data_IF_112192801963
#
_entry.id   IF_112192801963
#
_cell.length_a   1.000
_cell.length_b   1.000
_cell.length_c   1.000
_cell.angle_alpha   90.00
_cell.angle_beta   90.00
_cell.angle_gamma   90.00
#
_symmetry.space_group_name_H-M   'P 1'
#
loop_
_entity.id
_entity.type
_entity.pdbx_description
1 polymer ?
#
# COMPACT_ATOMS: atom_id res chain seq x y z
N UNK A 1 19.27 -5.05 -6.27
CA UNK A 1 17.80 -5.00 -6.33
C UNK A 1 17.79 -6.53 -6.76
N UNK A 2 17.46 -7.25 -6.71
CA UNK A 2 17.05 -8.50 -7.10
C UNK A 2 15.96 -8.28 -7.80
N UNK A 3 15.88 -9.45 -9.01
CA UNK A 3 14.67 -9.52 -10.04
C UNK A 3 13.68 -9.60 -9.28
N UNK A 4 12.85 -8.71 -8.88
CA UNK A 4 11.36 -8.86 -8.26
C UNK A 4 10.46 -9.77 -9.08
N UNK A 5 9.97 -11.08 -9.10
CA UNK A 5 9.21 -11.82 -9.08
C UNK A 5 7.83 -11.56 -9.32
N UNK A 6 7.05 -11.92 -10.91
CA UNK A 6 6.13 -11.30 -10.37
C UNK A 6 4.70 -11.96 -9.35
N UNK A 7 3.83 -11.56 -9.33
CA UNK A 7 3.10 -11.88 -7.84
C UNK A 7 2.56 -13.44 -8.27
N UNK A 8 2.83 -14.53 -7.58
CA UNK A 8 1.78 -15.54 -8.29
C UNK A 8 0.29 -15.52 -7.55
N UNK A 9 -1.00 -16.04 -8.73
CA UNK A 9 -2.14 -15.86 -8.53
C UNK A 9 -2.85 -15.72 -7.05
N UNK A 10 -2.04 -16.75 -6.13
CA UNK A 10 -2.32 -17.01 -4.77
C UNK A 10 -1.98 -15.36 -3.93
N UNK A 11 -1.02 -15.16 -4.12
CA UNK A 11 -0.20 -13.75 -3.63
C UNK A 11 -1.50 -12.52 -4.03
N UNK A 12 -1.55 -12.72 -5.29
CA UNK A 12 -2.76 -11.52 -5.88
C UNK A 12 -3.72 -11.48 -5.34
N UNK A 13 -4.51 -12.74 -5.27
CA UNK A 13 -5.59 -12.91 -4.50
C UNK A 13 -5.46 -12.17 -2.92
N UNK A 14 -4.58 -12.68 -2.50
CA UNK A 14 -4.43 -12.12 -0.63
C UNK A 14 -4.53 -10.33 -1.03
N UNK A 15 -3.77 -9.98 -1.94
CA UNK A 15 -3.58 -8.47 -2.08
C UNK A 15 -4.94 -7.61 -2.35
N UNK A 16 -5.58 -8.49 -2.94
CA UNK A 16 -7.30 -8.28 -3.51
C UNK A 16 -7.93 -8.02 -2.20
N UNK A 17 -7.31 -8.77 -1.33
CA UNK A 17 -8.71 -8.38 0.38
C UNK A 17 -8.79 -7.24 0.86
N UNK A 18 -9.97 -6.61 0.95
CA UNK A 18 -9.67 -5.20 1.87
C UNK A 18 -8.64 -5.16 3.27
N UNK A 19 -9.09 -6.15 3.76
CA UNK A 19 -8.14 -6.25 5.09
C UNK A 19 -6.79 -5.88 4.87
N UNK A 20 -6.26 -6.91 3.87
CA UNK A 20 -4.59 -6.78 3.48
C UNK A 20 -4.41 -5.30 2.97
N UNK A 21 -4.91 -4.62 1.38
CA UNK A 21 -4.91 -3.93 0.81
C UNK A 21 -5.01 -2.83 2.16
N UNK A 22 -6.19 -2.62 2.99
CA UNK A 22 -5.93 -1.23 3.40
C UNK A 22 -5.04 -1.17 4.63
N UNK A 23 -4.47 -2.14 5.59
CA UNK A 23 -3.35 -2.07 6.09
C UNK A 23 -2.05 -2.14 5.57
N UNK A 24 -1.85 -2.35 4.48
CA UNK A 24 -0.90 -2.14 3.84
C UNK A 24 -0.90 -0.36 3.01
N UNK A 25 -2.15 -0.18 2.72
CA UNK A 25 -1.97 0.83 2.84
C UNK A 25 -1.48 1.98 3.91
N UNK A 26 -2.37 1.62 5.15
CA UNK A 26 -1.77 2.14 6.47
C UNK A 26 -0.32 1.98 6.92
N UNK A 27 0.47 0.71 6.54
CA UNK A 27 1.61 0.79 7.13
C UNK A 27 2.36 1.43 5.96
N UNK A 28 1.98 1.91 4.44
CA UNK A 28 2.56 2.69 4.20
C UNK A 28 2.76 4.27 4.39
N UNK A 29 1.35 4.82 4.58
CA UNK A 29 1.06 6.02 5.30
C UNK A 29 1.84 6.53 6.58
N UNK A 30 1.87 5.38 7.38
CA UNK A 30 2.71 5.43 8.45
C UNK A 30 4.31 5.76 8.47
N UNK A 31 4.84 4.94 7.93
CA UNK A 31 6.31 5.04 7.38
C UNK A 31 6.36 6.30 6.80
N UNK A 32 5.13 6.73 5.89
CA UNK A 32 5.54 8.12 5.25
C UNK A 32 4.96 9.47 6.09
N UNK A 33 4.84 9.47 7.09
CA UNK A 33 4.05 10.30 8.28
C UNK A 33 5.53 10.78 8.85
N UNK A 34 6.41 9.67 8.68
CA UNK A 34 8.09 9.47 9.50
C UNK A 34 8.96 10.32 8.49
N UNK A 35 8.59 10.49 7.30
CA UNK A 35 9.45 10.60 6.09
C UNK A 35 9.31 12.35 5.91
N UNK A 36 10.40 12.93 6.42
CA UNK A 36 10.19 14.26 6.13
C UNK A 36 10.54 14.73 4.62
N UNK A 37 10.31 14.28 3.52
CA UNK A 37 10.23 14.69 2.23
C UNK A 37 9.04 14.67 1.14
N UNK A 38 8.33 13.63 2.07
CA UNK A 38 6.96 13.67 1.39
C UNK A 38 5.97 13.64 2.28
N UNK A 39 4.92 14.73 2.87
CA UNK A 39 4.17 14.62 3.58
C UNK A 39 2.72 14.12 2.85
N UNK A 40 2.14 12.53 3.01
CA UNK A 40 1.09 12.32 3.14
C UNK A 40 -0.39 12.57 3.86
N UNK A 41 -0.98 13.26 3.92
CA UNK A 41 -2.19 13.89 3.67
C UNK A 41 -3.27 12.81 4.21
N UNK A 42 -4.53 13.03 5.10
CA UNK A 42 -5.30 11.84 4.81
C UNK A 42 -6.10 11.76 3.23
N UNK A 43 -6.07 12.61 2.81
CA UNK A 43 -6.47 12.55 1.32
C UNK A 43 -6.53 12.02 0.70
N UNK A 44 -5.01 11.48 0.99
CA UNK A 44 -4.37 10.36 -0.05
C UNK A 44 -4.85 8.87 0.14
N UNK A 45 -4.88 9.19 1.35
CA UNK A 45 -5.30 7.58 2.35
C UNK A 45 -6.81 6.79 1.06
N UNK A 46 -7.65 7.35 1.15
CA UNK A 46 -9.13 7.74 0.44
C UNK A 46 -8.75 7.47 -0.75
N UNK A 47 -7.73 7.94 -1.52
CA UNK A 47 -7.37 7.70 -3.38
C UNK A 47 -6.51 6.85 -3.18
N UNK A 48 -5.39 5.94 -2.16
CA UNK A 48 -4.84 4.97 -2.50
C UNK A 48 -5.92 3.89 -2.42
N UNK A 49 -6.82 3.98 -1.61
CA UNK A 49 -8.04 1.84 -1.13
C UNK A 49 -8.40 2.36 -2.70
N UNK A 50 -8.66 3.71 -3.56
CA UNK A 50 -10.16 3.25 -4.31
C UNK A 50 -8.81 3.27 -5.71
N UNK A 51 -7.50 3.39 -5.73
CA UNK A 51 -6.80 3.15 -6.75
C UNK A 51 -6.30 2.00 -6.89
N UNK A 52 -6.02 1.02 -5.56
CA UNK A 52 -5.79 -0.04 -5.74
C UNK A 52 -6.66 -0.89 -6.17
#
# INVERSE_FOLDING_TARGET
MGPVMDATSEIQALSERPEIRDAAIDALHKKHRENRVHHFTEEHREKHINNW
#
